data_IF_471907740173
#
_entry.id   IF_471907740173
#
_cell.length_a   1.000
_cell.length_b   1.000
_cell.length_c   1.000
_cell.angle_alpha   90.00
_cell.angle_beta   90.00
_cell.angle_gamma   90.00
#
_symmetry.space_group_name_H-M   'P 1'
#
loop_
_entity.id
_entity.type
_entity.pdbx_description
1 polymer ?
#
# COMPACT_ATOMS: atom_id res chain seq x y z
N UNK A 1 -31.19 -14.62 -19.33
CA UNK A 1 -29.94 -13.75 -18.89
C UNK A 1 -30.40 -12.74 -17.72
N UNK A 2 -29.48 -13.14 -16.40
CA UNK A 2 -29.99 -11.81 -15.29
C UNK A 2 -29.06 -10.99 -15.59
N UNK A 3 -29.47 -9.55 -15.77
CA UNK A 3 -29.10 -8.87 -16.06
C UNK A 3 -28.20 -8.77 -15.05
N UNK A 4 -26.89 -7.91 -14.99
CA UNK A 4 -25.31 -7.36 -14.22
C UNK A 4 -26.11 -6.37 -13.38
N UNK A 5 -27.29 -5.92 -12.96
CA UNK A 5 -27.58 -4.73 -12.51
C UNK A 5 -27.21 -4.60 -10.75
N UNK A 6 -26.81 -5.86 -9.88
CA UNK A 6 -26.49 -5.28 -8.67
C UNK A 6 -25.07 -4.83 -8.50
N UNK A 7 -23.82 -4.51 -9.48
CA UNK A 7 -23.00 -4.13 -9.23
C UNK A 7 -22.50 -2.47 -8.94
N UNK A 8 -24.00 -2.23 -9.24
CA UNK A 8 -23.73 -0.43 -8.94
C UNK A 8 -24.35 0.45 -7.82
N UNK A 9 -24.83 -0.24 -6.68
CA UNK A 9 -25.48 -0.03 -5.40
C UNK A 9 -24.17 -0.02 -4.43
N UNK A 10 -23.05 1.02 -4.29
CA UNK A 10 -22.34 1.37 -3.32
C UNK A 10 -21.03 0.82 -2.98
N UNK A 11 -19.72 0.76 -3.23
CA UNK A 11 -18.73 -0.07 -3.47
C UNK A 11 -17.98 0.52 -1.87
N UNK A 12 -18.83 -0.55 -0.95
CA UNK A 12 -19.07 -0.29 0.47
C UNK A 12 -17.51 -0.54 0.84
N UNK A 13 -17.21 0.61 1.45
CA UNK A 13 -15.58 0.61 1.87
C UNK A 13 -15.66 -0.02 3.44
N UNK A 14 -15.33 -1.13 3.55
CA UNK A 14 -15.03 -1.73 4.63
C UNK A 14 -13.69 -1.50 5.39
N UNK A 15 -14.16 -1.61 6.65
CA UNK A 15 -12.45 -1.89 7.59
C UNK A 15 -11.94 -3.04 7.78
N UNK A 16 -10.67 -3.09 7.57
CA UNK A 16 -10.12 -4.25 8.34
C UNK A 16 -9.87 -4.22 9.84
N UNK A 17 -10.53 -4.88 10.49
CA UNK A 17 -10.35 -4.91 11.72
C UNK A 17 -8.74 -5.84 12.49
N UNK A 18 -7.91 -5.96 13.33
CA UNK A 18 -6.72 -6.54 14.09
C UNK A 18 -5.49 -6.63 12.55
N UNK A 19 -5.50 -5.37 12.26
CA UNK A 19 -4.50 -5.38 11.21
C UNK A 19 -3.02 -5.69 11.14
N UNK A 20 -2.51 -5.76 12.55
CA UNK A 20 -1.41 -6.19 13.01
C UNK A 20 -1.07 -7.66 12.98
N UNK A 21 -2.31 -8.30 13.27
CA UNK A 21 -2.29 -9.93 13.50
C UNK A 21 -2.39 -10.53 11.70
N UNK A 22 -3.01 -9.61 10.94
CA UNK A 22 -3.29 -9.67 9.34
C UNK A 22 -2.40 -10.09 8.82
N UNK A 23 -1.67 -11.56 8.73
CA UNK A 23 -0.53 -11.70 7.72
C UNK A 23 -0.97 -10.99 6.22
N UNK A 24 -1.64 -10.92 5.36
CA UNK A 24 -1.96 -10.78 4.16
C UNK A 24 -2.27 -9.38 4.44
N UNK A 25 -2.79 -8.95 5.51
CA UNK A 25 -2.53 -6.82 4.99
C UNK A 25 -1.09 -6.45 5.63
N UNK A 26 -0.49 -7.29 6.44
CA UNK A 26 0.80 -6.87 6.38
C UNK A 26 1.86 -6.96 5.31
N UNK A 27 1.48 -8.45 4.70
CA UNK A 27 2.43 -8.25 2.96
C UNK A 27 1.77 -7.75 2.25
N UNK A 28 0.32 -6.80 2.32
CA UNK A 28 0.40 -6.09 1.30
C UNK A 28 1.12 -4.81 1.53
N UNK A 29 1.26 -4.67 2.73
CA UNK A 29 2.20 -3.36 3.35
C UNK A 29 3.79 -3.27 2.65
N UNK A 30 4.16 -4.68 3.18
CA UNK A 30 5.33 -4.96 2.46
C UNK A 30 5.80 -4.63 1.13
N UNK A 31 4.84 -5.36 -0.07
CA UNK A 31 4.84 -5.02 -1.25
C UNK A 31 4.57 -3.61 -2.01
N UNK A 32 3.83 -2.89 -0.91
CA UNK A 32 3.70 -1.33 -1.37
C UNK A 32 4.93 -0.76 -1.16
N UNK A 33 5.27 -0.95 -0.11
CA UNK A 33 6.78 -0.39 0.38
C UNK A 33 7.89 -0.66 -0.74
N UNK A 34 8.27 -2.15 -1.03
CA UNK A 34 9.19 -2.24 -1.49
C UNK A 34 9.22 -2.44 -3.00
N UNK A 35 8.00 -2.11 -3.88
CA UNK A 35 7.24 -1.42 -4.94
C UNK A 35 7.74 -0.39 -5.00
N UNK A 36 7.47 0.87 -4.20
CA UNK A 36 7.78 1.96 -3.98
C UNK A 36 9.23 2.80 -4.20
N UNK A 37 10.29 1.57 -3.36
CA UNK A 37 11.03 1.61 -3.27
C UNK A 37 12.49 1.53 -4.79
N UNK A 38 11.53 0.90 -4.94
CA UNK A 38 11.87 -0.28 -6.64
C UNK A 38 11.69 0.99 -7.48
N UNK A 39 10.64 1.67 -7.96
CA UNK A 39 10.14 2.74 -8.58
C UNK A 39 11.35 4.07 -8.07
N UNK A 40 11.15 4.04 -6.84
CA UNK A 40 12.32 5.36 -6.57
C UNK A 40 13.90 5.12 -6.42
N UNK A 41 14.14 3.93 -7.18
CA UNK A 41 15.79 3.87 -7.10
C UNK A 41 16.70 4.99 -7.82
N UNK A 42 16.31 5.41 -8.65
CA UNK A 42 17.07 6.48 -10.02
C UNK A 42 17.14 7.45 -8.68
N UNK A 43 16.16 7.93 -7.50
CA UNK A 43 16.47 9.66 -6.81
C UNK A 43 16.96 8.73 -5.25
N UNK A 44 16.76 7.40 -5.18
CA UNK A 44 17.57 7.04 -3.56
C UNK A 44 18.97 6.49 -4.41
N UNK A 45 19.32 6.48 -5.55
CA UNK A 45 21.31 6.42 -5.80
C UNK A 45 21.59 8.03 -6.34
N UNK A 46 20.15 8.53 -6.42
CA UNK A 46 21.29 10.11 -6.68
C UNK A 46 21.51 10.79 -5.18
N UNK A 47 20.44 10.94 -4.79
CA UNK A 47 20.87 11.12 -2.67
C UNK A 47 21.57 10.86 -2.40
N UNK A 48 21.75 9.31 -2.18
CA UNK A 48 23.38 8.72 -1.59
C UNK A 48 24.37 9.35 -2.27
N UNK A 49 24.95 9.34 -3.72
CA UNK A 49 26.17 9.86 -4.16
C UNK A 49 26.17 11.37 -4.09
N UNK A 50 25.56 12.17 -3.92
CA UNK A 50 25.61 13.51 -3.67
C UNK A 50 25.63 13.49 -1.88
N UNK A 51 26.04 12.36 -1.46
CA UNK A 51 26.29 12.34 0.14
C UNK A 51 25.16 12.72 1.04
N UNK A 52 24.20 12.79 0.23
CA UNK A 52 22.39 12.54 1.49
C UNK A 52 21.84 11.40 2.16
N UNK A 53 21.26 11.35 2.87
CA UNK A 53 20.81 10.51 3.71
C UNK A 53 19.95 9.35 2.50
N UNK A 54 19.67 8.22 3.01
CA UNK A 54 19.28 7.16 2.33
C UNK A 54 17.73 7.51 2.71
N UNK A 55 17.37 7.73 1.57
CA UNK A 55 15.51 7.92 1.42
C UNK A 55 14.89 6.74 1.40
N UNK A 56 15.25 5.60 1.26
CA UNK A 56 15.03 4.33 1.21
C UNK A 56 13.78 4.01 2.42
N UNK A 57 13.00 3.57 2.22
CA UNK A 57 11.89 2.97 3.05
C UNK A 57 12.25 1.25 4.07
N UNK A 58 11.85 0.95 4.98
CA UNK A 58 12.38 0.16 5.76
C UNK A 58 10.57 -0.21 6.18
N UNK A 59 10.29 -1.19 6.09
CA UNK A 59 8.99 -1.58 6.62
C UNK A 59 8.65 -1.95 8.12
N UNK A 60 7.69 -1.35 8.88
CA UNK A 60 7.88 -1.68 10.22
C UNK A 60 6.20 -2.57 10.45
N UNK A 61 5.27 -1.65 9.85
CA UNK A 61 3.83 -2.70 9.73
C UNK A 61 2.51 -1.53 9.38
N UNK A 62 1.62 -2.69 8.96
CA UNK A 62 0.07 -2.03 8.68
C UNK A 62 -0.29 -1.40 10.22
N UNK A 63 -0.84 -0.54 10.26
CA UNK A 63 -1.45 0.02 11.60
C UNK A 63 -2.80 0.42 11.03
N UNK A 64 -3.36 0.22 9.68
CA UNK A 64 -4.65 0.86 9.75
C UNK A 64 -5.22 0.36 7.99
N UNK A 65 -5.97 -0.28 7.71
CA UNK A 65 -6.39 -1.18 6.62
C UNK A 65 -8.08 -0.81 6.54
N UNK A 66 -8.13 -0.40 5.20
CA UNK A 66 -9.63 -0.37 4.51
C UNK A 66 -9.90 -1.35 3.15
N UNK A 67 -10.44 -2.07 2.64
CA UNK A 67 -11.02 -3.03 1.76
C UNK A 67 -12.05 -2.09 0.80
N UNK A 68 -12.15 -2.18 -0.51
CA UNK A 68 -12.94 -1.72 -1.63
C UNK A 68 -13.21 -2.78 -2.32
N UNK A 69 -14.26 -3.56 -3.05
CA UNK A 69 -14.35 -3.99 -4.12
C UNK A 69 -15.17 -3.50 -4.87
N UNK A 70 -14.14 -3.47 -6.03
CA UNK A 70 -14.33 -2.70 -7.77
C UNK A 70 -14.31 -4.17 -8.55
N UNK A 71 -13.66 -3.52 -9.80
CA UNK A 71 -12.87 -4.84 -10.83
C UNK A 71 -11.67 -5.50 -10.44
N UNK A 72 -12.10 -5.66 -9.08
CA UNK A 72 -10.68 -6.44 -8.13
C UNK A 72 -10.92 -5.83 -6.54
N UNK A 73 -9.83 -5.48 -5.77
CA UNK A 73 -9.80 -5.58 -4.50
C UNK A 73 -8.84 -4.43 -4.14
N UNK A 74 -9.38 -3.28 -4.05
CA UNK A 74 -8.46 -1.96 -3.49
C UNK A 74 -8.94 -2.25 -2.14
N UNK A 75 -6.88 -1.90 -1.81
CA UNK A 75 -6.86 -1.91 -0.10
C UNK A 75 -5.87 -0.99 0.09
N UNK A 76 -6.67 0.24 0.70
CA UNK A 76 -6.30 1.16 1.59
C UNK A 76 -5.41 1.33 2.80
N UNK A 77 -3.96 1.26 2.64
CA UNK A 77 -2.92 1.17 3.82
C UNK A 77 -2.57 1.81 4.37
N UNK A 78 -2.54 1.90 5.84
CA UNK A 78 -1.71 3.00 6.88
C UNK A 78 -0.63 2.23 7.15
N UNK A 79 0.76 2.26 6.71
CA UNK A 79 2.20 2.21 6.62
C UNK A 79 2.91 2.82 7.20
N UNK A 80 3.52 2.65 8.90
CA UNK A 80 4.61 2.93 9.52
C UNK A 80 5.53 2.23 8.84
N UNK A 81 7.12 3.07 8.48
CA UNK A 81 8.31 2.75 7.72
C UNK A 81 9.17 3.80 8.37
N UNK A 82 10.12 2.85 8.41
CA UNK A 82 11.56 4.22 8.77
C UNK A 82 12.32 4.84 7.85
N UNK A 83 12.55 6.34 7.46
CA UNK A 83 13.30 6.74 6.86
C UNK A 83 14.36 7.07 7.03
N UNK A 84 15.60 6.73 7.19
CA UNK A 84 16.83 7.69 7.59
C UNK A 84 17.08 7.25 9.17
N UNK A 85 16.77 6.62 10.01
CA UNK A 85 16.12 6.25 11.47
C UNK A 85 15.06 6.93 12.05
N UNK A 86 14.87 7.53 10.93
CA UNK A 86 12.72 8.30 11.68
C UNK A 86 11.62 7.25 11.13
N UNK A 87 11.04 6.99 12.24
CA UNK A 87 9.28 6.46 11.87
C UNK A 87 8.65 7.35 11.37
N UNK A 88 8.00 7.10 10.28
CA UNK A 88 7.25 7.36 9.35
C UNK A 88 5.82 7.09 9.52
N UNK A 89 4.61 7.52 9.35
CA UNK A 89 3.25 7.01 8.33
C UNK A 89 3.07 7.37 6.90
N UNK A 90 2.75 6.44 6.19
CA UNK A 90 2.46 6.10 4.71
C UNK A 90 1.05 6.33 4.54
N UNK A 91 0.64 6.03 3.67
CA UNK A 91 -0.80 5.91 3.11
C UNK A 91 -0.33 4.95 1.46
N UNK A 92 -1.11 4.29 1.29
CA UNK A 92 -0.58 3.36 0.48
C UNK A 92 -2.18 2.54 -0.52
N UNK A 93 -1.97 2.37 -1.91
CA UNK A 93 -3.09 1.60 -2.18
C UNK A 93 -2.90 0.77 -3.11
N UNK A 94 -3.30 -0.27 -2.97
CA UNK A 94 -3.04 -1.41 -3.29
C UNK A 94 -4.26 -2.31 -4.20
N UNK A 95 -4.23 -2.78 -5.44
CA UNK A 95 -5.38 -3.29 -6.42
C UNK A 95 -4.61 -4.74 -6.64
N UNK A 96 -5.46 -5.64 -5.96
CA UNK A 96 -5.46 -6.94 -6.30
C UNK A 96 -6.46 -7.62 -7.24
N UNK A 97 -6.06 -8.40 -8.13
CA UNK A 97 -6.76 -9.13 -9.14
C UNK A 97 -7.14 -10.59 -8.66
N UNK A 98 -7.30 -11.71 -7.65
CA UNK A 98 -7.24 -12.29 -7.49
C UNK A 98 -6.87 -13.41 -8.87
N UNK A 99 -8.28 -13.42 -9.43
CA UNK A 99 -8.38 -14.16 -10.82
C UNK A 99 -7.04 -14.22 -11.95
N UNK A 100 -6.89 -12.95 -11.66
CA UNK A 100 -5.11 -13.40 -12.62
C UNK A 100 -3.74 -13.08 -11.97
N UNK A 101 -3.66 -13.13 -10.47
CA UNK A 101 -2.77 -13.39 -9.55
C UNK A 101 -2.35 -11.97 -9.90
N UNK A 102 -2.88 -10.60 -9.64
CA UNK A 102 -2.23 -9.50 -10.01
C UNK A 102 -1.82 -8.91 -8.68
N UNK A 103 -0.89 -8.10 -8.29
CA UNK A 103 -1.25 -6.84 -7.49
C UNK A 103 -0.21 -5.51 -7.84
N UNK A 104 -1.03 -4.56 -8.04
CA UNK A 104 -0.71 -3.24 -8.60
C UNK A 104 -0.46 -2.35 -7.86
N UNK A 105 0.11 -1.61 -7.09
CA UNK A 105 0.46 -0.41 -6.27
C UNK A 105 0.23 1.04 -7.31
N UNK A 106 -1.35 1.35 -6.82
CA UNK A 106 -2.01 2.81 -7.28
C UNK A 106 -1.08 4.23 -6.50
N UNK A 107 -1.35 3.74 -5.36
CA UNK A 107 -0.41 5.16 -4.94
C UNK A 107 0.52 4.63 -3.48
N UNK A 108 1.82 5.60 -3.02
CA UNK A 108 2.39 5.47 -1.71
C UNK A 108 2.76 6.68 -1.57
N UNK A 109 2.00 7.57 -0.56
CA UNK A 109 2.61 8.82 -0.20
C UNK A 109 2.83 8.93 1.22
N UNK A 110 3.03 9.91 1.63
CA UNK A 110 3.30 9.99 2.67
C UNK A 110 1.82 10.38 3.48
N UNK A 111 1.49 10.15 4.70
CA UNK A 111 0.30 10.32 5.40
C UNK A 111 0.47 11.83 5.85
N UNK A 112 -0.58 12.57 5.76
CA UNK A 112 -0.91 14.53 6.17
C UNK A 112 -1.43 14.33 6.95
N UNK A 113 -1.93 13.73 8.25
CA UNK A 113 -2.79 13.99 9.17
C UNK A 113 -2.06 13.70 10.53
#
# INVERSE_FOLDING_TARGET
>A
MAKAEVVIVLSLLMRINDVKKNKEVQELGRFSMEEYNRRSQGRLRFSLANGGPSTALVFSQVVGAEKQVVAGIKYYLEIKAMQGGVTKTFESVVLVKPWVQSKDLLNFSPSTH
#
